data_IF_510158653109
#
_entry.id   IF_510158653109
#
_cell.length_a   1.000
_cell.length_b   1.000
_cell.length_c   1.000
_cell.angle_alpha   90.00
_cell.angle_beta   90.00
_cell.angle_gamma   90.00
#
_symmetry.space_group_name_H-M   'P 1'
#
loop_
_entity.id
_entity.type
_entity.pdbx_description
1 polymer ?
#
# COMPACT_ATOMS: atom_id res chain seq x y z
N UNK A 1 -16.44 10.34 25.89
CA UNK A 1 -15.40 9.94 24.52
C UNK A 1 -15.64 8.41 24.47
N UNK A 2 -15.84 8.23 22.86
CA UNK A 2 -16.24 7.35 22.19
C UNK A 2 -15.21 5.97 22.35
N UNK A 3 -15.81 4.75 22.92
CA UNK A 3 -15.06 3.29 23.15
C UNK A 3 -14.64 2.98 21.63
N UNK A 4 -14.98 3.30 20.60
CA UNK A 4 -14.64 2.42 19.33
C UNK A 4 -13.58 2.51 18.43
N UNK A 5 -12.80 1.72 18.49
CA UNK A 5 -11.28 1.33 17.87
C UNK A 5 -11.26 2.63 16.75
N UNK A 6 -10.06 3.17 16.38
CA UNK A 6 -9.23 3.99 15.40
C UNK A 6 -8.59 2.77 14.79
N UNK A 7 -8.68 2.60 13.56
CA UNK A 7 -8.30 1.61 12.70
C UNK A 7 -7.09 2.71 11.56
N UNK A 8 -6.38 2.47 11.85
CA UNK A 8 -4.98 2.91 11.48
C UNK A 8 -4.68 1.80 10.44
N UNK A 9 -4.62 2.08 8.97
CA UNK A 9 -3.68 1.71 7.96
C UNK A 9 -2.45 1.49 7.86
N UNK A 10 -1.33 0.60 8.16
CA UNK A 10 0.02 0.62 8.22
C UNK A 10 0.47 -0.02 6.83
N UNK A 11 1.18 1.12 5.92
CA UNK A 11 1.68 -0.26 4.72
C UNK A 11 2.86 -0.35 4.55
N UNK A 12 3.65 -0.22 5.77
CA UNK A 12 5.16 -0.57 5.72
C UNK A 12 5.72 0.65 4.81
N UNK A 13 4.98 1.48 4.80
CA UNK A 13 5.71 3.21 4.01
C UNK A 13 6.32 3.76 5.85
N UNK A 14 6.91 4.70 5.49
CA UNK A 14 7.95 5.37 6.61
C UNK A 14 6.82 6.53 6.45
N UNK A 15 5.77 7.19 5.74
CA UNK A 15 4.79 8.33 6.22
C UNK A 15 3.22 7.20 6.86
N UNK A 16 3.10 6.08 6.66
CA UNK A 16 1.82 5.31 7.61
C UNK A 16 2.94 4.90 8.75
N UNK A 17 3.84 4.72 9.12
CA UNK A 17 4.46 4.42 10.14
C UNK A 17 4.44 5.48 11.19
N UNK A 18 4.93 6.30 10.56
CA UNK A 18 4.63 7.99 11.64
C UNK A 18 3.58 8.48 11.80
N UNK A 19 2.47 8.22 10.85
CA UNK A 19 0.87 8.84 10.61
C UNK A 19 0.67 7.83 11.90
N UNK A 20 0.80 6.47 12.01
CA UNK A 20 0.47 5.39 12.81
C UNK A 20 0.94 5.70 14.92
N UNK A 21 2.12 6.15 14.58
CA UNK A 21 2.76 6.89 15.82
C UNK A 21 1.98 7.83 16.35
N UNK A 22 1.96 8.58 15.72
CA UNK A 22 1.19 10.16 16.30
C UNK A 22 -0.06 9.85 16.46
N UNK A 23 -0.99 8.78 15.97
CA UNK A 23 -2.76 8.61 16.47
C UNK A 23 -2.51 7.54 17.92
N UNK A 24 -0.90 6.84 17.87
CA UNK A 24 -0.80 6.07 19.34
C UNK A 24 -0.78 6.82 20.03
N UNK A 25 0.02 8.04 19.91
CA UNK A 25 0.33 9.15 21.11
C UNK A 25 -0.54 10.19 21.39
N UNK A 26 -1.64 10.19 20.79
CA UNK A 26 -2.79 11.10 20.49
C UNK A 26 -4.15 10.47 21.42
N UNK A 27 -4.59 9.74 20.91
CA UNK A 27 -5.66 8.41 21.16
C UNK A 27 -5.24 7.19 22.25
N UNK A 28 -4.28 6.65 22.34
CA UNK A 28 -3.40 5.78 23.55
C UNK A 28 -3.71 4.42 22.50
N UNK A 29 -2.51 3.27 22.83
CA UNK A 29 -2.26 2.40 21.98
C UNK A 29 -3.32 1.22 21.95
N UNK A 30 -4.07 0.93 22.77
CA UNK A 30 -5.59 0.37 23.50
C UNK A 30 -6.18 0.36 22.52
N UNK A 31 -6.97 1.96 21.86
CA UNK A 31 -7.65 1.88 21.11
C UNK A 31 -7.44 1.95 19.78
N UNK A 32 -6.62 1.98 18.79
CA UNK A 32 -5.98 2.01 18.20
C UNK A 32 -5.75 0.24 17.46
N UNK A 33 -6.42 0.32 16.34
CA UNK A 33 -5.87 -1.22 15.21
C UNK A 33 -4.93 -0.85 13.77
N UNK A 34 -3.76 -1.51 14.14
CA UNK A 34 -2.72 -1.12 13.38
C UNK A 34 -2.75 -2.53 12.40
N UNK A 35 -3.09 -2.05 11.05
CA UNK A 35 -3.87 -3.28 9.90
C UNK A 35 -2.72 -2.75 8.91
N UNK A 36 -2.07 -3.92 8.66
CA UNK A 36 -1.61 -4.30 7.14
C UNK A 36 -1.48 -5.11 6.55
N UNK A 37 -1.65 -4.73 5.11
CA UNK A 37 -2.24 -5.82 4.36
C UNK A 37 -0.85 -6.55 3.20
N UNK A 38 -0.50 -7.80 4.17
CA UNK A 38 0.24 -8.39 3.57
C UNK A 38 0.09 -8.71 2.27
N UNK A 39 1.47 -8.72 1.13
CA UNK A 39 1.32 -8.99 -0.07
C UNK A 39 2.73 -9.89 -0.47
N UNK A 40 2.98 -10.74 -1.08
CA UNK A 40 3.66 -12.32 -0.92
C UNK A 40 5.24 -11.10 -2.14
N UNK A 41 4.93 -10.67 -2.77
CA UNK A 41 5.97 -9.31 -3.70
C UNK A 41 6.49 -7.83 -2.30
N UNK A 42 6.31 -8.01 -1.07
CA UNK A 42 6.48 -6.76 -0.66
C UNK A 42 7.90 -7.25 0.01
N UNK A 43 8.73 -6.62 -0.13
CA UNK A 43 10.24 -6.67 0.26
C UNK A 43 10.75 -7.61 1.77
N UNK A 44 11.37 -8.89 1.99
CA UNK A 44 11.73 -9.10 2.94
C UNK A 44 11.65 -8.06 4.25
N UNK A 45 13.01 -7.03 3.96
CA UNK A 45 13.00 -6.43 4.99
C UNK A 45 11.39 -5.48 5.88
N UNK A 46 10.58 -6.09 5.21
CA UNK A 46 9.29 -5.53 6.09
C UNK A 46 8.83 -6.14 7.05
N UNK A 47 9.18 -7.70 7.73
CA UNK A 47 9.27 -8.06 8.60
C UNK A 47 10.47 -7.84 10.08
N UNK A 48 11.28 -6.95 9.49
CA UNK A 48 12.33 -6.49 10.38
C UNK A 48 11.48 -4.97 10.69
N UNK A 49 11.23 -3.95 10.18
CA UNK A 49 10.29 -3.13 9.56
C UNK A 49 8.94 -3.22 10.64
N UNK A 50 8.59 -4.74 10.28
CA UNK A 50 7.20 -4.38 11.08
C UNK A 50 7.45 -4.60 12.79
N UNK A 51 8.04 -5.45 13.40
CA UNK A 51 9.04 -5.84 14.73
C UNK A 51 9.68 -4.63 15.04
N UNK A 52 10.00 -3.95 14.57
CA UNK A 52 10.62 -2.70 15.24
C UNK A 52 9.40 -1.66 15.57
N UNK A 53 8.70 -1.53 14.11
CA UNK A 53 7.42 -0.62 14.74
C UNK A 53 6.39 -0.71 15.65
N UNK A 54 6.39 -2.17 16.01
CA UNK A 54 5.43 -2.93 16.84
C UNK A 54 6.36 -2.46 18.20
N UNK A 55 7.51 -2.71 18.86
CA UNK A 55 8.53 -2.19 19.70
C UNK A 55 8.08 -1.16 20.07
N UNK A 56 8.65 0.40 19.45
CA UNK A 56 7.99 1.52 19.15
C UNK A 56 6.78 2.02 19.79
N UNK A 57 5.57 1.20 19.10
CA UNK A 57 4.27 1.52 19.64
C UNK A 57 3.49 0.40 20.58
N UNK A 58 4.15 -0.12 21.53
CA UNK A 58 4.11 -1.01 21.97
C UNK A 58 2.74 -2.07 21.99
N UNK A 59 2.73 -1.87 20.71
CA UNK A 59 1.16 -2.80 20.14
C UNK A 59 1.95 -3.74 18.84
N UNK A 60 0.85 -4.89 18.18
CA UNK A 60 0.86 -5.44 17.49
C UNK A 60 0.35 -4.75 16.49
N UNK A 61 0.63 -5.24 14.49
CA UNK A 61 -0.01 -4.81 13.55
C UNK A 61 -0.52 -6.22 13.26
N UNK A 62 -1.79 -6.13 13.16
CA UNK A 62 -2.66 -7.20 12.73
C UNK A 62 -2.60 -7.30 11.15
N UNK A 63 -2.00 -8.26 10.74
CA UNK A 63 -1.62 -8.78 9.47
C UNK A 63 -3.09 -9.55 9.12
N UNK A 64 -3.78 -8.79 7.19
CA UNK A 64 -4.97 -8.86 6.98
C UNK A 64 -4.01 -9.31 5.36
N UNK A 65 -4.72 -10.68 4.70
CA UNK A 65 -4.35 -10.77 3.26
C UNK A 65 -5.38 -11.13 2.30
N UNK A 66 -5.77 -10.99 1.19
CA UNK A 66 -6.77 -11.11 -0.28
C UNK A 66 -6.60 -12.61 0.06
N UNK A 67 -7.92 -12.93 0.20
CA UNK A 67 -8.40 -14.73 0.19
C UNK A 67 -7.79 -15.12 -0.93
N UNK A 68 -7.83 -14.15 -2.17
CA UNK A 68 -7.78 -14.97 -3.53
C UNK A 68 -6.43 -15.01 -4.33
N UNK A 69 -5.69 -13.85 -4.06
CA UNK A 69 -4.36 -13.70 -4.52
C UNK A 69 -3.66 -13.35 -3.71
N UNK A 70 -2.21 -13.87 -3.85
CA UNK A 70 -1.36 -13.84 -3.48
C UNK A 70 -0.11 -12.18 -3.45
N UNK A 71 -0.10 -11.90 -4.37
CA UNK A 71 0.75 -10.68 -5.29
C UNK A 71 -0.06 -9.92 -6.21
N UNK A 72 0.31 -8.65 -6.88
CA UNK A 72 0.20 -8.42 -8.15
C UNK A 72 -0.10 -9.17 -9.54
N UNK A 73 1.20 -9.85 -9.78
CA UNK A 73 1.38 -10.87 -10.43
C UNK A 73 0.16 -12.02 -10.39
N UNK A 74 -0.07 -12.65 -9.78
CA UNK A 74 -1.38 -13.26 -9.38
C UNK A 74 -2.27 -12.77 -10.04
N UNK A 75 -2.88 -11.59 -9.11
CA UNK A 75 -3.74 -10.84 -10.12
C UNK A 75 -3.79 -10.44 -11.22
N UNK A 76 -2.62 -9.91 -11.87
CA UNK A 76 -2.03 -9.76 -13.49
C UNK A 76 -2.24 -10.82 -14.17
N UNK A 77 -2.18 -11.97 -13.81
CA UNK A 77 -2.25 -13.16 -14.78
C UNK A 77 -3.14 -13.54 -14.41
N UNK A 78 -4.36 -14.32 -13.48
CA UNK A 78 -5.71 -14.48 -13.33
C UNK A 78 -6.38 -13.66 -14.29
N UNK A 79 -6.31 -11.90 -14.02
CA UNK A 79 -7.21 -11.29 -14.69
C UNK A 79 -7.14 -10.88 -15.63
N UNK A 80 -6.18 -11.39 -16.31
CA UNK A 80 -5.37 -10.56 -17.56
C UNK A 80 -5.01 -8.85 -17.73
N UNK A 81 -5.71 -8.35 -16.36
CA UNK A 81 -5.38 -6.97 -16.76
C UNK A 81 -4.40 -6.47 -15.59
N UNK A 82 -3.23 -5.64 -16.28
CA UNK A 82 -2.02 -5.24 -15.61
C UNK A 82 -2.89 -3.80 -15.01
N UNK A 83 -2.68 -2.82 -15.62
CA UNK A 83 -3.05 -1.18 -15.20
C UNK A 83 -3.69 -0.85 -16.56
N UNK A 84 -4.23 0.53 -16.55
CA UNK A 84 -4.95 1.55 -17.39
C UNK A 84 -5.50 2.44 -16.69
N UNK A 85 -6.54 3.16 -17.31
CA UNK A 85 -7.14 4.41 -16.73
C UNK A 85 -8.02 4.38 -15.44
N UNK A 86 -8.70 3.40 -15.22
CA UNK A 86 -9.28 2.95 -13.35
C UNK A 86 -8.42 2.62 -12.80
N UNK A 87 -7.30 2.57 -13.09
CA UNK A 87 -5.72 2.07 -11.91
C UNK A 87 -5.58 0.54 -12.20
N UNK A 88 -4.40 -0.15 -11.15
CA UNK A 88 -4.35 -1.22 -11.73
C UNK A 88 -5.20 -1.92 -10.64
N UNK A 89 -5.39 -3.12 -11.03
CA UNK A 89 -6.54 -4.68 -10.58
C UNK A 89 -5.83 -4.89 -8.79
N UNK A 90 -4.50 -5.01 -9.45
CA UNK A 90 -4.09 -5.25 -7.85
C UNK A 90 -4.41 -4.48 -6.37
N UNK A 91 -4.58 -3.06 -6.81
CA UNK A 91 -4.54 -2.54 -5.60
C UNK A 91 -6.81 -2.84 -5.38
N UNK A 92 -7.60 -2.88 -6.29
CA UNK A 92 -8.56 -3.61 -5.58
C UNK A 92 -8.59 -4.95 -5.14
N UNK A 93 -8.24 -5.56 -5.46
CA UNK A 93 -8.37 -7.04 -4.84
C UNK A 93 -7.30 -7.34 -3.53
N UNK A 94 -5.63 -7.01 -3.59
CA UNK A 94 -5.21 -7.01 -2.61
C UNK A 94 -5.23 -6.02 -1.44
N UNK A 95 -5.78 -4.88 -1.71
CA UNK A 95 -6.23 -3.79 -0.67
C UNK A 95 -7.58 -3.25 -0.55
N UNK A 96 -8.16 -2.84 -1.23
CA UNK A 96 -9.54 -2.17 -1.02
C UNK A 96 -10.36 -3.24 -0.45
N UNK A 97 -10.69 -4.60 -1.46
CA UNK A 97 -11.33 -5.43 -0.74
C UNK A 97 -11.51 -6.14 0.65
N UNK A 98 -9.99 -6.10 0.86
CA UNK A 98 -9.86 -6.25 2.42
C UNK A 98 -10.06 -5.45 3.47
N UNK A 99 -9.65 -4.06 2.95
CA UNK A 99 -10.38 -3.16 3.76
C UNK A 99 -11.88 -2.92 3.81
N UNK A 100 -12.54 -3.02 2.77
CA UNK A 100 -13.77 -2.96 3.24
C UNK A 100 -14.40 -4.05 3.67
N UNK A 101 -13.49 -5.94 4.05
CA UNK A 101 -14.19 -6.67 4.70
C UNK A 101 -13.69 -6.03 6.03
N UNK A 102 -12.82 -5.69 6.27
CA UNK A 102 -12.35 -5.27 7.53
C UNK A 102 -13.40 -4.16 8.00
N UNK A 103 -13.96 -3.03 7.54
CA UNK A 103 -14.48 -1.97 7.84
C UNK A 103 -16.38 -2.41 7.97
N UNK A 104 -16.90 -3.21 7.54
CA UNK A 104 -17.81 -4.15 7.25
C UNK A 104 -18.19 -4.72 8.61
N UNK A 105 -16.76 -5.62 9.37
CA UNK A 105 -16.75 -6.39 10.85
C UNK A 105 -16.40 -5.48 11.62
N UNK A 106 -15.85 -4.21 11.71
CA UNK A 106 -15.44 -3.44 12.80
C UNK A 106 -16.15 -1.93 13.05
N UNK A 107 -17.24 -1.77 13.79
CA UNK A 107 -17.59 -0.36 14.41
C UNK A 107 -16.78 0.30 14.99
N UNK A 108 -16.12 1.17 14.24
CA UNK A 108 -14.88 2.09 14.47
C UNK A 108 -14.68 3.74 14.12
N UNK A 109 -14.20 4.36 14.94
CA UNK A 109 -14.50 6.00 15.35
C UNK A 109 -13.90 6.75 14.02
N UNK A 110 -12.50 6.30 13.45
CA UNK A 110 -12.28 6.77 13.09
C UNK A 110 -11.52 5.97 11.74
N UNK A 111 -10.74 6.22 10.47
CA UNK A 111 -9.82 5.75 9.75
C UNK A 111 -8.82 6.91 9.69
N UNK A 112 -7.16 5.95 9.42
CA UNK A 112 -5.95 6.94 9.58
C UNK A 112 -5.35 6.16 8.34
N UNK A 113 -4.66 7.53 7.64
CA UNK A 113 -4.34 7.06 6.12
C UNK A 113 -2.36 8.16 6.21
N UNK A 114 -1.81 7.49 6.12
CA UNK A 114 -0.19 8.39 5.91
C UNK A 114 -0.31 8.96 4.74
N UNK A 115 -0.94 9.86 4.54
CA UNK A 115 -1.06 10.82 3.31
C UNK A 115 -0.01 12.20 3.84
N UNK A 116 1.32 12.28 3.47
CA UNK A 116 2.26 12.96 3.33
C UNK A 116 1.67 14.30 3.13
N UNK A 117 2.00 15.79 3.68
CA UNK A 117 1.79 17.08 3.66
C UNK A 117 2.22 17.76 2.23
N UNK A 118 1.47 17.21 1.21
CA UNK A 118 2.28 17.71 -0.01
C UNK A 118 0.71 18.22 -0.95
N UNK A 119 0.92 18.69 -1.99
CA UNK A 119 0.20 19.43 -3.01
C UNK A 119 -0.94 17.68 -3.78
N UNK A 120 -0.07 17.03 -4.00
CA UNK A 120 -0.67 16.25 -4.55
C UNK A 120 -1.93 15.13 -3.37
N UNK A 121 -1.07 15.00 -2.51
CA UNK A 121 -1.65 13.99 -1.37
C UNK A 121 -2.52 14.95 -0.66
N UNK A 122 -2.63 16.40 -0.52
CA UNK A 122 -3.83 16.99 0.10
C UNK A 122 -4.74 16.68 -1.19
N UNK A 123 -4.81 16.96 -2.34
CA UNK A 123 -5.84 17.23 -3.48
C UNK A 123 -6.30 15.32 -3.28
N UNK A 124 -5.41 14.37 -2.88
CA UNK A 124 -6.32 12.85 -2.90
C UNK A 124 -6.73 12.39 -1.82
N UNK A 125 -6.71 13.34 -0.49
CA UNK A 125 -7.54 13.51 0.75
C UNK A 125 -8.71 14.01 0.50
N UNK A 126 -8.78 14.72 -0.20
CA UNK A 126 -9.94 15.74 -0.23
C UNK A 126 -11.05 14.61 -1.38
N UNK A 127 -10.45 14.04 -2.58
CA UNK A 127 -11.42 13.37 -3.21
C UNK A 127 -11.43 12.37 -1.96
N UNK A 128 -10.81 11.44 -1.53
CA UNK A 128 -10.96 10.28 -0.61
C UNK A 128 -12.29 10.68 0.36
N UNK A 129 -11.97 11.67 0.53
CA UNK A 129 -13.09 12.23 1.56
C UNK A 129 -14.37 11.94 1.35
N UNK A 130 -14.62 13.34 -0.89
CA UNK A 130 -15.84 13.46 -0.72
C UNK A 130 -16.02 12.08 -1.04
N UNK A 131 -15.49 10.87 -1.55
CA UNK A 131 -15.78 9.54 -2.37
C UNK A 131 -16.06 8.29 -1.15
N UNK A 132 -15.26 8.69 0.03
CA UNK A 132 -15.90 7.56 0.99
C UNK A 132 -16.64 8.47 2.49
N UNK A 133 -17.40 9.39 2.57
CA UNK A 133 -17.40 9.84 3.87
C UNK A 133 -17.93 9.20 5.23
N UNK A 134 -18.25 8.00 4.79
CA UNK A 134 -18.44 7.05 6.06
C UNK A 134 -16.74 6.54 6.72
N UNK A 135 -15.85 6.45 5.61
CA UNK A 135 -14.49 6.14 6.15
C UNK A 135 -14.51 6.75 7.70
N UNK A 136 -14.92 8.40 7.72
CA UNK A 136 -14.28 9.14 8.92
C UNK A 136 -13.10 9.12 8.55
N UNK A 137 -12.05 9.80 7.73
CA UNK A 137 -10.73 9.30 7.38
C UNK A 137 -9.90 10.76 8.56
N UNK A 138 -8.67 10.64 8.83
CA UNK A 138 -8.27 11.10 9.38
C UNK A 138 -6.57 11.45 8.76
N UNK A 139 -6.22 12.01 8.24
CA UNK A 139 -4.73 12.31 7.86
C UNK A 139 -3.60 13.20 8.75
N UNK A 140 -2.92 12.34 9.69
CA UNK A 140 -2.24 12.98 10.72
C UNK A 140 -1.15 13.74 10.49
N UNK A 141 -0.37 13.53 9.09
CA UNK A 141 0.56 13.80 8.92
C UNK A 141 0.73 15.38 7.66
N UNK A 142 -1.12 15.38 7.20
CA UNK A 142 -1.44 16.67 6.61
C UNK A 142 -1.99 17.93 7.94
N UNK A 143 -2.54 16.98 8.66
CA UNK A 143 -3.13 17.65 9.57
C UNK A 143 -1.97 18.87 10.48
N UNK A 144 -0.69 18.30 10.63
CA UNK A 144 0.66 18.56 11.16
C UNK A 144 1.51 19.05 10.28
N UNK A 145 1.06 19.08 8.73
CA UNK A 145 1.46 19.37 7.92
C UNK A 145 3.15 18.78 7.82
N UNK A 146 3.06 17.83 8.11
CA UNK A 146 4.35 16.74 7.53
C UNK A 146 4.56 16.27 6.66
N UNK A 147 5.92 16.84 5.97
CA UNK A 147 6.26 16.24 4.61
C UNK A 147 7.15 14.82 4.88
N UNK A 148 7.08 14.03 3.37
CA UNK A 148 7.93 13.02 3.08
C UNK A 148 9.22 12.79 4.08
N UNK A 149 10.31 14.21 4.07
CA UNK A 149 11.61 14.31 4.37
C UNK A 149 11.89 14.62 6.19
N UNK A 150 10.54 14.91 6.50
CA UNK A 150 10.00 15.29 7.99
C UNK A 150 9.75 13.62 8.70
N UNK A 151 8.86 12.83 7.71
CA UNK A 151 8.61 11.57 8.21
C UNK A 151 9.73 10.60 8.27
N UNK A 152 10.91 11.06 7.06
CA UNK A 152 12.12 10.19 7.25
C UNK A 152 13.01 10.48 8.65
N UNK A 153 13.00 11.87 9.29
CA UNK A 153 13.92 12.14 9.80
C UNK A 153 12.80 11.92 11.66
N UNK A 154 11.58 12.08 11.19
CA UNK A 154 11.02 11.47 12.72
C UNK A 154 10.96 10.26 12.64
N UNK A 155 10.79 9.16 11.44
CA UNK A 155 11.11 7.74 11.78
C UNK A 155 12.53 7.27 12.72
N UNK A 156 13.73 7.80 11.82
CA UNK A 156 15.11 7.81 12.05
C UNK A 156 15.68 8.23 13.25
N UNK A 157 14.99 9.29 13.66
CA UNK A 157 15.92 10.45 15.22
C UNK A 157 14.98 10.36 16.10
N UNK A 158 13.42 10.30 15.68
CA UNK A 158 12.26 9.90 17.13
C UNK A 158 12.16 8.76 17.58
N UNK A 159 11.71 8.03 16.31
CA UNK A 159 11.37 6.84 16.61
C UNK A 159 12.57 5.73 16.56
N UNK A 160 13.92 6.26 16.68
CA UNK A 160 15.10 5.02 16.37
C UNK A 160 15.11 3.85 15.25
N UNK A 161 14.28 4.03 14.34
CA UNK A 161 13.82 2.77 13.24
C UNK A 161 14.32 3.02 11.97
N UNK A 162 15.46 2.38 11.23
CA UNK A 162 16.18 2.21 10.02
C UNK A 162 14.91 2.46 9.56
N UNK A 163 14.96 3.03 8.05
CA UNK A 163 14.18 3.56 7.32
C UNK A 163 14.26 1.70 6.72
N UNK A 164 12.92 1.53 5.58
CA UNK A 164 12.89 0.48 4.87
C UNK A 164 13.59 0.18 4.02
N UNK A 165 14.34 -1.13 3.52
CA UNK A 165 15.26 -1.67 2.50
C UNK A 165 15.26 -0.50 1.33
N UNK A 166 13.80 -0.67 0.61
CA UNK A 166 13.43 -0.04 -0.61
C UNK A 166 13.58 1.46 -0.40
N UNK A 167 13.76 2.41 0.48
CA UNK A 167 14.35 3.93 0.25
C UNK A 167 15.99 3.73 0.10
N UNK A 168 16.37 2.67 1.22
CA UNK A 168 18.14 2.40 0.80
C UNK A 168 18.43 2.37 -0.42
N UNK A 169 17.83 1.73 -0.93
CA UNK A 169 17.79 1.07 -2.06
C UNK A 169 17.18 2.08 -3.62
N UNK A 170 16.83 3.58 -3.22
CA UNK A 170 16.80 4.63 -3.96
C UNK A 170 15.44 4.54 -4.48
N UNK A 171 14.21 3.55 -3.91
CA UNK A 171 13.26 3.87 -4.37
C UNK A 171 12.17 4.85 -3.46
N UNK A 172 11.67 5.54 -4.50
CA UNK A 172 10.79 7.36 -3.40
C UNK A 172 9.56 6.03 -2.58
N UNK A 173 9.33 4.85 -2.43
CA UNK A 173 8.33 4.45 -1.81
C UNK A 173 8.66 2.53 -1.42
N UNK A 174 8.15 2.42 0.09
CA UNK A 174 8.35 1.21 0.06
C UNK A 174 7.04 0.21 -0.63
N UNK A 175 7.37 0.50 -1.79
CA UNK A 175 6.08 -0.31 -2.51
C UNK A 175 6.23 -1.89 -2.69
N UNK A 176 5.06 -3.00 -2.82
CA UNK A 176 5.78 -4.33 -3.75
C UNK A 176 6.60 -4.37 -4.97
N UNK A 177 8.00 -5.17 -4.66
CA UNK A 177 8.87 -4.92 -5.71
C UNK A 177 8.09 -5.61 -7.25
N UNK A 178 8.30 -4.80 -7.92
CA UNK A 178 7.60 -5.06 -8.84
C UNK A 178 5.97 -4.17 -9.05
N UNK A 179 5.85 -3.25 -8.76
CA UNK A 179 4.54 -2.74 -8.66
C UNK A 179 3.99 -2.12 -9.99
N UNK A 180 2.78 -2.68 -10.11
CA UNK A 180 2.19 -2.66 -11.75
C UNK A 180 2.32 -0.85 -11.96
N UNK A 181 2.24 0.22 -11.26
CA UNK A 181 1.67 1.36 -11.16
C UNK A 181 3.20 1.84 -11.73
N UNK A 182 3.91 1.17 -11.81
CA UNK A 182 5.55 2.03 -11.59
C UNK A 182 5.64 2.14 -13.45
N UNK A 183 6.25 3.57 -13.18
CA UNK A 183 6.61 4.02 -15.05
C UNK A 183 7.95 3.37 -15.74
N UNK A 184 8.46 3.65 -16.65
CA UNK A 184 9.68 2.94 -17.26
C UNK A 184 10.78 3.24 -16.79
N UNK A 185 10.86 4.22 -15.92
CA UNK A 185 12.13 4.51 -14.93
C UNK A 185 12.16 3.52 -13.72
N UNK A 186 10.87 3.36 -13.04
CA UNK A 186 11.26 2.35 -11.83
C UNK A 186 11.37 1.09 -12.77
N UNK A 187 10.30 0.32 -13.46
CA UNK A 187 11.24 -0.82 -14.09
C UNK A 187 12.02 -1.00 -14.82
N UNK A 188 13.18 0.42 -15.44
CA UNK A 188 14.42 -0.16 -15.82
C UNK A 188 14.97 -0.04 -14.70
N UNK A 189 14.49 0.50 -13.16
CA UNK A 189 15.83 0.10 -12.04
C UNK A 189 15.22 -1.31 -11.51
N UNK A 190 13.85 -1.67 -11.48
CA UNK A 190 13.79 -3.05 -11.09
C UNK A 190 14.10 -3.98 -12.21
N UNK A 191 14.48 -3.68 -13.19
CA UNK A 191 15.45 -4.65 -14.53
C UNK A 191 16.87 -5.07 -13.60
N UNK A 192 17.43 -4.07 -12.76
CA UNK A 192 18.62 -4.12 -12.58
C UNK A 192 19.00 -4.32 -10.86
N UNK A 193 17.94 -4.17 -9.90
CA UNK A 193 18.11 -4.75 -8.45
C UNK A 193 17.33 -6.01 -8.39
N UNK A 194 16.29 -6.39 -9.35
CA UNK A 194 15.46 -7.47 -9.14
C UNK A 194 15.00 -8.24 -10.78
N UNK A 195 16.38 -8.83 -11.11
CA UNK A 195 16.09 -8.99 -12.51
C UNK A 195 14.89 -10.44 -12.69
N UNK A 196 14.72 -11.05 -11.66
CA UNK A 196 13.52 -12.08 -11.47
C UNK A 196 12.63 -11.48 -11.80
N UNK A 197 12.00 -10.71 -11.02
CA UNK A 197 10.87 -9.65 -10.98
C UNK A 197 10.31 -9.11 -12.52
N UNK A 198 11.74 -8.71 -12.71
CA UNK A 198 11.59 -8.17 -14.12
C UNK A 198 11.01 -9.61 -15.09
N UNK A 199 11.43 -10.50 -15.12
CA UNK A 199 11.51 -11.15 -15.93
C UNK A 199 9.48 -11.93 -15.88
N UNK A 200 9.71 -12.46 -14.75
CA UNK A 200 8.60 -12.63 -14.49
C UNK A 200 7.38 -11.70 -14.92
N UNK A 201 7.49 -10.41 -14.88
CA UNK A 201 6.37 -9.28 -15.52
C UNK A 201 6.81 -9.32 -17.16
N UNK A 202 7.58 -9.16 -17.99
CA UNK A 202 8.00 -9.74 -18.95
C UNK A 202 7.38 -11.03 -19.26
N UNK A 203 7.21 -12.20 -18.72
CA UNK A 203 6.05 -13.41 -19.25
C UNK A 203 4.89 -13.03 -19.03
N UNK A 204 4.56 -12.76 -18.16
CA UNK A 204 2.71 -11.54 -17.67
C UNK A 204 2.32 -10.98 -19.27
N UNK A 205 3.09 -10.15 -19.47
CA UNK A 205 2.93 -9.11 -20.56
C UNK A 205 2.55 -10.12 -21.88
N UNK A 206 4.14 -10.56 -22.64
CA UNK A 206 3.79 -11.61 -23.35
C UNK A 206 2.50 -12.06 -23.71
N UNK A 207 2.32 -12.98 -22.57
CA UNK A 207 1.32 -14.03 -22.16
C UNK A 207 -0.02 -13.62 -22.71
N UNK A 208 -0.67 -11.83 -22.21
CA UNK A 208 -1.55 -11.32 -22.50
C UNK A 208 -1.87 -11.19 -23.76
N UNK A 209 -0.74 -10.61 -24.07
CA UNK A 209 -0.65 -9.90 -25.64
C UNK A 209 -1.12 -10.95 -26.47
N UNK A 210 -0.23 -12.50 -26.71
CA UNK A 210 -0.89 -13.29 -26.89
C UNK A 210 -1.99 -13.92 -26.98
N UNK A 211 -2.87 -13.74 -26.04
CA UNK A 211 -4.29 -14.31 -25.81
C UNK A 211 -4.69 -13.05 -26.55
N UNK A 212 -4.87 -12.06 -26.59
CA UNK A 212 -5.56 -10.76 -26.88
C UNK A 212 -5.27 -11.01 -28.47
N UNK A 213 -4.47 -11.11 -29.35
CA UNK A 213 -4.36 -11.59 -30.68
C UNK A 213 -5.07 -12.78 -31.29
N UNK A 214 -5.10 -13.42 -30.18
CA UNK A 214 -5.78 -15.15 -30.79
C UNK A 214 -7.25 -14.49 -30.54
N UNK A 215 -7.90 -14.01 -29.67
CA UNK A 215 -9.37 -13.51 -29.43
C UNK A 215 -9.74 -12.80 -30.39
N UNK A 216 -8.91 -11.83 -30.93
CA UNK A 216 -9.14 -10.74 -32.16
C UNK A 216 -8.90 -11.80 -33.29
N UNK A 217 -8.12 -12.50 -33.90
CA UNK A 217 -8.29 -13.40 -35.02
C UNK A 217 -9.28 -14.54 -34.83
N UNK A 218 -10.23 -14.94 -33.65
CA UNK A 218 -11.07 -15.69 -33.81
C UNK A 218 -12.41 -14.58 -34.27
N UNK A 219 -12.26 -13.90 -33.24
CA UNK A 219 -13.46 -12.73 -33.96
C UNK A 219 -13.55 -12.07 -35.23
N UNK A 220 -12.69 -11.96 -35.96
CA UNK A 220 -12.75 -11.55 -37.11
C UNK A 220 -12.51 -12.96 -38.01
N UNK A 221 -12.49 -13.98 -37.96
CA UNK A 221 -12.91 -15.16 -38.88
C UNK A 221 -14.16 -15.19 -38.76
N UNK A 222 -15.53 -14.72 -38.16
CA UNK A 222 -16.76 -15.56 -38.10
C UNK A 222 -17.91 -14.01 -38.82
N UNK A 223 -17.24 -13.51 -39.88
CA UNK A 223 -18.15 -12.90 -40.80
C UNK A 223 -18.45 -13.31 -41.95
#
# INVERSE_FOLDING_TARGET
MSNKPIIAWWSAGVTSAVACKLIIDEFGADRVRLIYFKIDSAHPDNERFIKECEAVYGKKIEIHRSAKYTDQFDVASKTRYINGPNGARCTLELKKNVRYKVEEETDFEHQVFGFEYDKKEINRAIRFIEQYPTAKAIFPLIENKITKPQSLHYLENVMGIQRPAMYSLGYSNNNCIGCLKGGAGYWNKIRVDFPETFAKMAKIERERDRQQLSEEQRGAGVS
#
